data_IF_054874932385
#
_entry.id   IF_054874932385
#
_cell.length_a   1.000
_cell.length_b   1.000
_cell.length_c   1.000
_cell.angle_alpha   90.00
_cell.angle_beta   90.00
_cell.angle_gamma   90.00
#
_symmetry.space_group_name_H-M   'P 1'
#
loop_
_entity.id
_entity.type
_entity.pdbx_description
1 polymer ?
#
# COMPACT_ATOMS: atom_id res chain seq x y z
N UNK A 1 -50.88 -26.15 -15.01
CA UNK A 1 -50.24 -25.78 -14.70
C UNK A 1 -49.46 -26.93 -14.24
N UNK A 2 -47.71 -27.56 -14.79
CA UNK A 2 -47.18 -28.82 -14.55
C UNK A 2 -46.79 -28.25 -13.26
N UNK A 3 -46.39 -29.01 -12.13
CA UNK A 3 -45.99 -28.75 -11.19
C UNK A 3 -44.39 -29.43 -11.40
N UNK A 4 -43.87 -28.60 -11.81
CA UNK A 4 -42.37 -28.53 -11.96
C UNK A 4 -41.68 -28.68 -10.40
N UNK A 5 -41.21 -30.25 -10.33
CA UNK A 5 -40.99 -31.13 -8.87
C UNK A 5 -39.44 -29.80 -8.96
N UNK A 6 -39.07 -29.03 -8.03
CA UNK A 6 -37.45 -28.70 -8.04
C UNK A 6 -36.48 -30.01 -8.11
N UNK A 7 -35.38 -29.71 -8.89
CA UNK A 7 -34.51 -31.35 -8.77
C UNK A 7 -33.93 -31.00 -8.14
N UNK A 8 -33.00 -31.96 -7.61
CA UNK A 8 -31.66 -31.58 -6.92
C UNK A 8 -30.61 -30.84 -7.44
N UNK A 9 -30.73 -30.87 -8.52
CA UNK A 9 -30.11 -29.73 -9.35
C UNK A 9 -30.42 -28.39 -9.42
N UNK A 10 -31.52 -28.05 -9.04
CA UNK A 10 -32.00 -26.79 -8.77
C UNK A 10 -31.71 -26.17 -7.57
N UNK A 11 -32.19 -27.34 -6.68
CA UNK A 11 -31.84 -26.88 -5.58
C UNK A 11 -30.38 -26.49 -5.00
N UNK A 12 -29.63 -27.14 -5.51
CA UNK A 12 -28.21 -27.39 -5.69
C UNK A 12 -27.63 -25.51 -6.74
N UNK A 13 -27.89 -25.32 -7.16
CA UNK A 13 -27.92 -24.37 -7.92
C UNK A 13 -28.42 -22.59 -7.47
N UNK A 14 -29.32 -23.11 -6.93
CA UNK A 14 -29.90 -21.85 -5.93
C UNK A 14 -29.50 -21.81 -4.80
N UNK A 15 -28.77 -22.39 -4.21
CA UNK A 15 -27.73 -22.65 -2.50
C UNK A 15 -26.91 -22.14 -3.09
N UNK A 16 -26.05 -22.32 -4.51
CA UNK A 16 -24.96 -21.98 -4.43
C UNK A 16 -25.20 -20.57 -5.41
N UNK A 17 -25.80 -19.78 -5.61
CA UNK A 17 -25.97 -18.68 -6.05
C UNK A 17 -26.24 -17.61 -4.81
N UNK A 18 -27.32 -18.01 -3.92
CA UNK A 18 -27.26 -17.55 -2.61
C UNK A 18 -25.88 -17.30 -1.54
N UNK A 19 -25.46 -18.53 -1.81
CA UNK A 19 -23.75 -18.38 -1.07
C UNK A 19 -22.77 -17.33 -1.71
N UNK A 20 -22.60 -17.12 -2.98
CA UNK A 20 -21.41 -16.66 -3.65
C UNK A 20 -21.99 -15.18 -3.84
N UNK A 21 -23.72 -15.00 -3.99
CA UNK A 21 -24.02 -13.58 -4.27
C UNK A 21 -24.14 -13.15 -2.89
N UNK A 22 -24.64 -13.93 -1.51
CA UNK A 22 -24.31 -13.15 -0.24
C UNK A 22 -22.84 -12.75 0.03
N UNK A 23 -21.78 -13.32 -0.57
CA UNK A 23 -20.15 -13.35 -0.42
C UNK A 23 -19.87 -11.64 -1.09
N UNK A 24 -20.64 -11.87 -2.08
CA UNK A 24 -20.38 -10.25 -3.07
C UNK A 24 -21.46 -9.35 -2.58
N UNK A 25 -22.49 -9.89 -1.89
CA UNK A 25 -22.89 -8.36 -1.14
C UNK A 25 -21.91 -7.88 -0.19
N UNK A 26 -21.35 -8.62 0.54
CA UNK A 26 -20.79 -8.18 1.71
C UNK A 26 -19.71 -7.35 1.21
N UNK A 27 -18.89 -7.93 0.06
CA UNK A 27 -17.86 -7.59 -0.12
C UNK A 27 -17.80 -6.04 -1.30
N UNK A 28 -18.85 -6.23 -1.76
CA UNK A 28 -19.83 -5.06 -2.66
C UNK A 28 -19.80 -3.53 -1.64
N UNK A 29 -20.51 -4.07 -0.44
CA UNK A 29 -20.66 -2.91 0.71
C UNK A 29 -19.36 -2.21 1.09
N UNK A 30 -18.68 -3.09 1.46
CA UNK A 30 -17.68 -2.93 2.21
C UNK A 30 -16.84 -2.23 1.39
N UNK A 31 -16.63 -2.15 -0.11
CA UNK A 31 -15.51 -1.47 -1.27
C UNK A 31 -16.35 -0.13 -1.71
N UNK A 32 -17.81 -0.44 -1.04
CA UNK A 32 -18.26 1.05 -1.62
C UNK A 32 -18.39 1.86 -0.72
N UNK A 33 -18.19 1.68 0.81
CA UNK A 33 -18.19 2.42 1.61
C UNK A 33 -17.93 3.66 2.08
N UNK A 34 -16.43 3.88 1.39
CA UNK A 34 -15.98 5.17 1.28
C UNK A 34 -16.46 6.05 0.44
N UNK A 35 -16.72 5.55 -0.94
CA UNK A 35 -17.65 6.38 -1.58
C UNK A 35 -19.33 6.97 -1.51
N UNK A 36 -19.89 5.96 -0.73
CA UNK A 36 -21.20 5.92 -0.89
C UNK A 36 -21.85 6.25 1.02
N UNK A 37 -20.57 5.86 1.72
CA UNK A 37 -21.01 6.00 3.20
C UNK A 37 -22.40 5.04 3.58
N UNK A 38 -23.11 5.42 4.20
CA UNK A 38 -24.27 4.68 4.62
C UNK A 38 -25.09 4.21 3.59
N UNK A 39 -25.04 5.01 2.20
CA UNK A 39 -25.68 4.44 1.36
C UNK A 39 -25.03 3.38 0.63
N UNK A 40 -23.78 2.93 1.14
CA UNK A 40 -23.34 1.54 0.04
C UNK A 40 -24.10 0.38 0.20
N UNK A 41 -24.27 0.29 1.43
CA UNK A 41 -25.38 -1.40 2.17
C UNK A 41 -26.51 -0.98 0.86
N UNK A 42 -27.42 -0.50 0.49
CA UNK A 42 -28.67 -0.43 -0.29
C UNK A 42 -27.80 -0.20 -1.40
N UNK A 43 -26.91 0.02 -2.09
CA UNK A 43 -26.53 -0.20 -3.29
C UNK A 43 -26.11 -1.40 -3.40
N UNK A 44 -25.44 -2.08 -2.40
CA UNK A 44 -24.76 -3.22 -2.67
C UNK A 44 -26.18 -4.40 -2.71
N UNK A 45 -26.84 -3.98 -1.88
CA UNK A 45 -28.26 -5.05 -1.36
C UNK A 45 -29.49 -5.00 -3.25
N UNK A 46 -29.63 -3.66 -3.73
CA UNK A 46 -30.38 -3.56 -4.86
C UNK A 46 -29.29 -4.53 -6.04
N UNK A 47 -27.92 -4.13 -6.11
CA UNK A 47 -27.07 -4.82 -7.18
C UNK A 47 -26.80 -6.34 -6.99
N UNK A 48 -27.14 -7.17 -5.69
CA UNK A 48 -27.10 -8.24 -5.51
C UNK A 48 -28.27 -9.15 -5.49
N UNK A 49 -29.61 -8.01 -4.91
CA UNK A 49 -30.91 -8.96 -5.62
C UNK A 49 -30.94 -8.73 -7.09
N UNK A 50 -30.64 -7.83 -7.66
CA UNK A 50 -30.76 -7.51 -9.22
C UNK A 50 -29.56 -9.10 -10.13
N UNK A 51 -28.41 -9.50 -9.61
CA UNK A 51 -27.66 -10.28 -9.60
C UNK A 51 -28.20 -11.60 -9.66
N UNK A 52 -29.07 -11.77 -8.40
CA UNK A 52 -29.98 -13.12 -8.00
C UNK A 52 -31.34 -13.18 -9.40
N UNK A 53 -31.76 -12.20 -9.27
CA UNK A 53 -32.77 -12.21 -10.36
C UNK A 53 -32.54 -12.36 -11.84
N UNK A 54 -31.49 -11.66 -12.51
CA UNK A 54 -30.78 -12.05 -13.62
C UNK A 54 -30.30 -13.93 -13.32
N UNK A 55 -29.73 -14.95 -12.42
CA UNK A 55 -29.54 -15.81 -12.74
C UNK A 55 -30.78 -16.42 -12.51
N UNK A 56 -31.95 -16.65 -12.04
CA UNK A 56 -33.33 -16.66 -12.20
C UNK A 56 -33.66 -16.67 -13.38
N UNK A 57 -33.76 -15.67 -13.93
CA UNK A 57 -34.13 -15.38 -15.55
C UNK A 57 -33.13 -16.30 -16.66
N UNK A 58 -31.91 -16.33 -16.40
CA UNK A 58 -31.23 -16.79 -17.01
C UNK A 58 -31.12 -18.23 -17.05
N UNK A 59 -31.33 -18.60 -16.14
CA UNK A 59 -32.15 -20.60 -15.87
C UNK A 59 -33.79 -20.61 -16.52
N UNK A 60 -34.39 -19.81 -15.89
CA UNK A 60 -35.58 -20.02 -17.11
C UNK A 60 -35.55 -19.76 -18.60
N UNK A 61 -34.85 -19.10 -19.09
CA UNK A 61 -34.83 -18.85 -20.59
C UNK A 61 -34.15 -19.86 -21.01
N UNK A 62 -32.84 -20.74 -20.59
CA UNK A 62 -32.32 -21.93 -20.44
C UNK A 62 -33.00 -23.27 -20.65
N UNK A 63 -34.28 -23.39 -19.65
CA UNK A 63 -35.12 -24.13 -19.62
C UNK A 63 -35.93 -24.25 -20.89
N UNK A 64 -35.91 -22.82 -21.05
CA UNK A 64 -37.15 -22.53 -22.39
C UNK A 64 -36.12 -22.68 -23.45
N UNK A 65 -35.19 -23.07 -23.53
CA UNK A 65 -34.46 -23.27 -24.93
C UNK A 65 -34.40 -22.00 -25.71
N UNK A 66 -34.67 -20.50 -24.95
CA UNK A 66 -34.57 -19.55 -25.48
C UNK A 66 -33.16 -18.79 -25.17
N UNK A 67 -33.16 -17.53 -26.13
CA UNK A 67 -31.60 -17.34 -26.65
C UNK A 67 -31.21 -16.69 -24.95
N UNK A 68 -30.07 -16.84 -24.33
CA UNK A 68 -29.64 -15.70 -23.06
C UNK A 68 -28.62 -14.93 -23.54
N UNK A 69 -27.97 -14.75 -24.79
CA UNK A 69 -27.19 -14.01 -24.85
C UNK A 69 -27.66 -12.65 -24.60
N UNK A 70 -28.64 -11.69 -24.60
CA UNK A 70 -28.84 -10.42 -24.34
C UNK A 70 -28.91 -10.36 -22.53
N UNK A 71 -29.06 -11.36 -21.66
CA UNK A 71 -29.61 -11.80 -20.05
C UNK A 71 -28.00 -11.81 -19.97
N UNK A 72 -27.19 -12.34 -20.22
CA UNK A 72 -25.80 -12.63 -19.76
C UNK A 72 -24.84 -11.43 -20.34
N UNK A 73 -25.21 -10.52 -21.04
CA UNK A 73 -24.46 -9.44 -21.28
C UNK A 73 -25.11 -8.44 -20.30
N UNK A 74 -26.18 -8.37 -20.24
CA UNK A 74 -27.06 -7.22 -18.61
C UNK A 74 -26.18 -7.76 -17.43
N UNK A 75 -26.19 -9.06 -17.05
CA UNK A 75 -25.42 -9.92 -15.94
C UNK A 75 -24.14 -8.98 -15.96
N UNK A 76 -23.13 -9.67 -17.37
CA UNK A 76 -22.18 -9.25 -17.00
C UNK A 76 -21.54 -7.68 -16.35
N UNK A 77 -22.68 -6.34 -17.30
CA UNK A 77 -22.56 -5.12 -16.93
C UNK A 77 -22.79 -5.15 -15.55
N UNK A 78 -23.54 -4.98 -14.98
CA UNK A 78 -23.49 -5.38 -13.53
C UNK A 78 -23.07 -6.33 -12.45
N UNK A 79 -22.91 -7.21 -12.99
CA UNK A 79 -21.49 -8.14 -12.30
C UNK A 79 -20.28 -7.00 -12.60
N UNK A 80 -20.00 -6.15 -13.24
CA UNK A 80 -18.38 -5.32 -13.34
C UNK A 80 -18.97 -4.26 -12.72
N UNK A 81 -19.79 -3.80 -12.10
CA UNK A 81 -19.66 -2.80 -10.73
C UNK A 81 -19.14 -4.09 -9.20
N UNK A 82 -19.92 -4.19 -9.24
CA UNK A 82 -19.92 -5.51 -7.71
C UNK A 82 -18.33 -6.08 -7.69
N UNK A 83 -17.60 -6.14 -9.19
CA UNK A 83 -16.22 -6.97 -9.40
C UNK A 83 -15.53 -5.63 -9.14
N UNK A 84 -16.05 -4.55 -9.47
CA UNK A 84 -14.85 -2.82 -9.24
C UNK A 84 -15.18 -3.14 -7.80
N UNK A 85 -16.15 -3.03 -6.88
CA UNK A 85 -16.42 -3.06 -5.33
C UNK A 85 -15.32 -4.29 -4.78
N UNK A 86 -15.57 -5.35 -5.46
CA UNK A 86 -15.12 -6.72 -4.16
C UNK A 86 -14.04 -6.52 -4.50
N UNK A 87 -13.34 -6.36 -5.33
CA UNK A 87 -11.79 -6.02 -5.93
C UNK A 87 -11.40 -4.90 -5.03
N UNK A 88 -11.97 -3.73 -4.92
CA UNK A 88 -11.36 -2.14 -3.91
C UNK A 88 -11.65 -3.25 -2.53
N UNK A 89 -12.40 -3.61 -1.86
CA UNK A 89 -12.31 -4.23 -0.92
C UNK A 89 -11.71 -5.10 -0.16
N UNK A 90 -11.52 -6.64 -1.21
CA UNK A 90 -10.56 -7.43 -0.88
C UNK A 90 -9.11 -6.98 -1.18
N UNK A 91 -8.98 -6.12 -2.02
CA UNK A 91 -7.15 -5.84 -2.29
C UNK A 91 -6.85 -4.79 -1.23
N UNK A 92 -7.78 -3.59 -1.43
CA UNK A 92 -7.41 -2.50 0.33
C UNK A 92 -7.21 -3.65 1.69
N UNK A 93 -8.09 -4.64 2.07
CA UNK A 93 -7.87 -5.43 2.74
C UNK A 93 -6.48 -6.66 3.01
N UNK A 94 -6.39 -6.73 1.80
CA UNK A 94 -4.68 -8.10 1.97
C UNK A 94 -3.85 -7.07 2.01
N UNK A 95 -3.73 -5.64 0.88
CA UNK A 95 -2.64 -4.96 0.99
C UNK A 95 -2.48 -3.68 1.50
N UNK A 96 -3.47 -3.36 3.02
CA UNK A 96 -3.03 -2.30 3.68
C UNK A 96 -1.86 -2.31 4.48
N UNK A 97 -1.59 -3.50 5.16
CA UNK A 97 -0.50 -3.69 6.01
C UNK A 97 0.96 -3.17 4.85
N UNK A 98 0.98 -3.55 3.90
CA UNK A 98 2.17 -3.24 3.03
C UNK A 98 2.05 -2.37 2.29
N UNK A 99 0.57 -1.82 1.94
CA UNK A 99 1.19 0.36 1.45
C UNK A 99 2.08 0.93 2.56
N UNK A 100 1.30 0.52 3.96
CA UNK A 100 1.17 1.19 5.44
C UNK A 100 2.81 1.08 5.45
N UNK A 101 3.76 -0.31 5.52
CA UNK A 101 5.17 -0.04 5.58
C UNK A 101 5.59 0.10 4.53
N UNK A 102 5.18 0.03 3.39
CA UNK A 102 6.04 0.78 1.91
C UNK A 102 6.12 2.25 2.18
N UNK A 103 4.82 3.32 2.33
CA UNK A 103 4.89 4.28 2.27
C UNK A 103 5.84 4.83 3.75
N UNK A 104 5.87 4.12 4.96
CA UNK A 104 6.32 4.56 6.33
C UNK A 104 8.03 4.36 5.91
N UNK A 105 8.40 3.27 4.88
CA UNK A 105 9.74 2.96 4.78
C UNK A 105 10.30 4.21 3.83
N UNK A 106 9.73 4.43 2.71
CA UNK A 106 10.09 5.78 2.26
C UNK A 106 9.63 6.92 2.41
N UNK A 107 8.89 7.15 3.15
CA UNK A 107 8.78 8.75 3.90
C UNK A 107 9.85 8.67 4.97
N UNK A 108 10.78 7.48 5.21
CA UNK A 108 12.03 6.94 6.51
C UNK A 108 13.41 7.73 4.94
N UNK A 109 13.12 7.16 4.27
CA UNK A 109 14.47 7.16 3.32
C UNK A 109 14.33 8.59 3.03
N UNK A 110 13.14 9.50 2.61
CA UNK A 110 12.90 10.94 2.46
C UNK A 110 13.54 11.78 3.69
N UNK A 111 13.45 11.27 4.74
CA UNK A 111 13.88 12.05 5.80
C UNK A 111 15.47 11.91 5.64
N UNK A 112 16.40 10.84 5.04
CA UNK A 112 17.47 10.86 5.37
C UNK A 112 18.16 11.92 4.15
N UNK A 113 17.07 12.04 2.52
CA UNK A 113 17.25 12.60 1.73
C UNK A 113 17.39 13.82 1.89
N UNK A 114 16.52 14.07 2.87
CA UNK A 114 16.03 15.51 3.46
C UNK A 114 17.75 16.19 3.95
N UNK A 115 17.98 15.75 5.28
CA UNK A 115 19.13 15.49 5.89
C UNK A 115 20.44 15.79 4.87
N UNK A 116 20.71 15.02 4.05
CA UNK A 116 21.72 14.99 3.18
C UNK A 116 21.33 16.49 2.42
N UNK A 117 20.23 16.48 1.63
CA UNK A 117 19.70 17.64 0.63
C UNK A 117 20.47 19.38 1.64
N UNK A 118 19.77 19.08 2.89
CA UNK A 118 19.89 20.60 3.48
C UNK A 118 21.36 20.90 4.13
N UNK A 119 21.86 19.68 4.02
CA UNK A 119 23.57 19.32 4.86
C UNK A 119 24.23 20.50 3.50
N UNK A 120 23.78 19.56 2.78
CA UNK A 120 25.22 19.95 1.57
C UNK A 120 25.01 21.23 0.99
N UNK A 121 23.97 22.08 1.29
CA UNK A 121 23.45 23.37 1.24
C UNK A 121 24.04 24.37 2.36
N UNK A 122 24.04 23.88 3.28
CA UNK A 122 24.75 24.62 4.50
C UNK A 122 25.79 25.33 4.17
N UNK A 123 26.29 26.18 4.60
CA UNK A 123 27.40 27.19 4.92
C UNK A 123 28.48 26.81 5.79
N UNK A 124 29.62 26.06 4.84
CA UNK A 124 31.07 25.80 5.46
C UNK A 124 32.24 26.78 5.09
N UNK A 125 33.09 26.76 6.03
CA UNK A 125 34.12 27.25 6.18
C UNK A 125 35.32 26.73 5.50
N UNK A 126 35.14 25.47 4.65
CA UNK A 126 36.24 24.27 4.11
C UNK A 126 35.29 23.67 3.30
N UNK A 127 35.85 23.22 2.04
CA UNK A 127 35.81 22.92 1.54
C UNK A 127 34.60 21.52 1.50
N UNK A 128 33.81 21.00 0.36
CA UNK A 128 33.14 19.71 0.97
C UNK A 128 33.51 18.53 0.92
N UNK A 129 35.09 18.19 0.28
CA UNK A 129 36.01 16.99 0.51
C UNK A 129 36.50 17.17 2.46
N UNK A 130 37.52 18.02 2.61
CA UNK A 130 37.76 18.56 4.02
C UNK A 130 36.49 18.89 4.54
N UNK A 131 35.60 19.16 4.84
CA UNK A 131 34.01 19.10 6.08
C UNK A 131 34.20 17.67 6.08
N UNK A 132 33.73 16.49 4.88
CA UNK A 132 33.29 15.51 4.84
C UNK A 132 34.03 14.60 5.84
N UNK A 133 35.72 15.27 5.37
CA UNK A 133 36.61 13.87 6.31
C UNK A 133 36.52 14.17 7.74
N UNK A 134 36.09 15.83 8.08
CA UNK A 134 36.14 16.04 9.31
C UNK A 134 35.10 14.93 10.50
N UNK A 135 33.63 15.60 9.24
CA UNK A 135 32.44 14.67 9.68
C UNK A 135 32.75 13.33 10.35
N UNK A 136 33.33 12.18 9.12
CA UNK A 136 33.62 10.73 9.45
C UNK A 136 34.24 10.81 10.83
N UNK A 137 35.58 12.02 10.68
CA UNK A 137 36.78 12.02 12.22
C UNK A 137 35.77 12.12 12.90
N UNK A 138 34.84 13.06 13.38
CA UNK A 138 34.02 13.67 14.34
C UNK A 138 33.51 12.13 14.74
N UNK A 139 32.47 11.61 13.55
CA UNK A 139 31.62 10.21 14.26
C UNK A 139 32.81 9.08 14.53
N UNK A 140 33.54 9.00 14.40
CA UNK A 140 34.84 8.10 14.79
C UNK A 140 34.74 8.45 16.31
N UNK A 141 35.19 9.62 16.23
CA UNK A 141 35.85 10.43 17.52
C UNK A 141 34.43 9.91 18.80
N UNK A 142 33.13 10.46 17.96
CA UNK A 142 31.98 10.03 19.29
C UNK A 142 32.04 8.85 19.49
N UNK A 143 31.73 7.78 18.40
CA UNK A 143 32.25 6.32 18.99
C UNK A 143 33.01 6.25 19.90
N UNK A 144 34.06 6.63 19.65
CA UNK A 144 35.35 6.11 20.51
C UNK A 144 34.96 6.56 21.76
N UNK A 145 34.94 8.38 22.09
CA UNK A 145 34.48 8.17 23.80
C UNK A 145 33.31 7.19 24.63
N UNK A 146 32.24 6.78 23.72
CA UNK A 146 31.14 6.06 24.23
C UNK A 146 31.45 4.67 24.30
N UNK A 147 32.74 3.91 23.67
CA UNK A 147 33.15 2.94 23.19
C UNK A 147 33.27 2.16 25.30
N UNK A 148 32.38 1.30 25.91
CA UNK A 148 32.36 0.59 26.76
C UNK A 148 33.58 -0.13 27.15
N UNK A 149 34.54 -0.12 25.99
CA UNK A 149 35.80 -1.01 26.82
C UNK A 149 37.15 0.75 26.84
N UNK A 150 37.06 1.40 26.11
CA UNK A 150 37.77 2.58 26.13
C UNK A 150 37.24 3.70 26.14
N UNK A 151 36.78 4.19 27.56
CA UNK A 151 35.24 5.24 27.71
C UNK A 151 36.37 6.83 27.85
N UNK A 152 36.20 7.47 27.52
CA UNK A 152 36.37 8.94 27.44
C UNK A 152 37.55 9.17 26.15
N UNK A 153 38.28 10.22 26.44
CA UNK A 153 39.34 10.63 25.52
C UNK A 153 40.58 9.60 26.03
N UNK A 154 40.83 8.55 25.10
CA UNK A 154 41.55 7.56 24.96
C UNK A 154 42.69 8.06 23.80
N UNK A 155 43.74 7.60 23.63
CA UNK A 155 45.02 7.89 22.75
C UNK A 155 44.90 7.75 20.82
N UNK A 156 43.31 7.25 20.73
CA UNK A 156 42.54 7.21 19.69
C UNK A 156 41.74 8.44 19.28
N UNK A 157 41.17 8.36 20.38
CA UNK A 157 40.19 9.82 20.60
C UNK A 157 41.31 10.56 20.40
N UNK A 158 42.58 11.21 20.92
CA UNK A 158 43.34 12.08 20.75
C UNK A 158 43.91 12.42 19.13
N UNK A 159 44.03 11.20 18.72
CA UNK A 159 44.32 11.25 17.45
C UNK A 159 43.90 11.69 16.76
N UNK A 160 42.48 11.32 16.36
CA UNK A 160 41.55 11.85 16.02
C UNK A 160 41.09 13.18 15.86
N UNK A 161 41.05 13.61 17.22
CA UNK A 161 41.64 15.32 17.46
C UNK A 161 42.96 16.16 16.43
N UNK A 162 43.69 15.32 16.87
CA UNK A 162 44.74 15.81 16.24
C UNK A 162 44.66 15.84 14.76
N UNK A 163 44.27 15.14 13.97
CA UNK A 163 44.28 15.29 12.39
C UNK A 163 43.05 16.14 12.23
N UNK A 164 42.13 16.71 13.09
CA UNK A 164 40.84 17.58 13.07
C UNK A 164 41.16 18.64 12.98
N UNK A 165 42.28 18.96 14.32
CA UNK A 165 42.68 20.35 14.17
C UNK A 165 43.93 20.63 13.26
N UNK A 166 44.52 19.58 12.23
CA UNK A 166 45.40 19.71 11.31
C UNK A 166 44.87 20.21 10.09
N UNK A 167 43.54 20.12 10.15
CA UNK A 167 42.61 20.09 8.91
C UNK A 167 41.72 21.54 8.91
N UNK A 168 41.50 21.85 10.28
CA UNK A 168 40.78 22.77 10.69
C UNK A 168 41.97 24.02 10.98
N UNK A 169 42.75 24.11 10.84
CA UNK A 169 43.83 24.87 11.70
C UNK A 169 43.62 25.41 13.21
N UNK A 170 42.46 24.99 13.82
CA UNK A 170 42.20 25.06 15.16
C UNK A 170 42.52 24.01 15.62
N UNK A 171 42.53 24.34 17.37
CA UNK A 171 42.73 24.13 18.08
C UNK A 171 41.51 23.23 19.28
N UNK A 172 41.10 22.08 19.41
CA UNK A 172 40.13 21.64 20.04
C UNK A 172 40.41 21.60 21.38
N UNK A 173 39.48 22.21 22.24
CA UNK A 173 39.84 22.23 24.04
C UNK A 173 38.77 20.39 24.21
N UNK A 174 40.27 20.59 24.84
CA UNK A 174 39.69 18.57 25.73
C UNK A 174 38.67 18.91 26.88
N UNK A 175 37.27 18.53 26.61
CA UNK A 175 36.50 18.65 27.79
C UNK A 175 36.39 17.12 28.67
N UNK A 176 35.95 17.31 29.42
CA UNK A 176 35.81 16.63 30.89
C UNK A 176 34.15 15.77 30.79
N UNK A 177 34.08 14.08 30.62
CA UNK A 177 32.68 14.17 31.10
C UNK A 177 32.70 14.73 32.71
N UNK A 178 30.96 15.32 32.50
CA UNK A 178 30.35 15.68 33.63
C UNK A 178 29.81 14.19 34.36
N UNK A 179 30.16 13.69 35.07
CA UNK A 179 30.19 12.87 36.05
C UNK A 179 30.46 11.52 35.20
N UNK A 180 29.41 10.29 34.76
CA UNK A 180 29.63 8.80 34.18
C UNK A 180 29.60 9.20 32.84
N UNK A 181 28.83 10.36 32.10
CA UNK A 181 27.88 10.40 31.37
C UNK A 181 28.93 10.60 29.94
N UNK A 182 29.30 9.75 29.48
CA UNK A 182 30.26 9.54 28.30
C UNK A 182 29.49 10.60 26.81
N UNK A 183 28.22 10.32 27.22
CA UNK A 183 27.17 10.36 25.90
C UNK A 183 27.35 11.79 25.36
N UNK A 184 26.96 12.23 26.65
CA UNK A 184 27.19 14.06 26.94
C UNK A 184 28.62 14.74 26.60
N UNK A 185 29.65 14.04 26.96
CA UNK A 185 31.14 14.13 26.50
C UNK A 185 30.90 14.10 25.20
N UNK A 186 30.79 12.67 24.74
CA UNK A 186 30.58 12.94 22.98
C UNK A 186 30.09 13.42 22.01
N UNK A 187 28.29 14.24 22.75
CA UNK A 187 27.97 15.07 21.75
C UNK A 187 28.49 16.51 21.90
N UNK A 188 29.33 17.14 22.71
CA UNK A 188 30.05 18.23 23.13
C UNK A 188 30.89 18.30 22.97
N UNK A 189 31.95 17.09 22.43
CA UNK A 189 32.88 17.11 21.98
C UNK A 189 32.80 17.32 20.32
N UNK A 190 31.55 16.88 19.64
CA UNK A 190 30.85 17.12 18.47
C UNK A 190 30.30 18.04 17.83
N UNK A 191 29.68 18.56 19.01
CA UNK A 191 29.16 19.99 19.32
C UNK A 191 30.47 20.98 18.59
N UNK A 192 31.81 21.22 19.29
CA UNK A 192 32.85 21.89 19.36
C UNK A 192 33.51 21.68 18.15
N UNK A 193 33.59 20.75 17.76
CA UNK A 193 34.18 20.30 16.16
C UNK A 193 33.01 20.88 14.95
N UNK A 194 31.87 20.76 15.17
CA UNK A 194 31.04 21.64 13.95
C UNK A 194 30.96 22.84 14.33
N UNK A 195 31.18 23.55 15.28
CA UNK A 195 31.61 24.51 15.61
C UNK A 195 33.11 25.39 14.91
N UNK A 196 33.53 24.42 14.53
CA UNK A 196 35.57 24.55 13.92
C UNK A 196 35.02 24.56 12.55
N UNK A 197 33.83 23.99 11.91
CA UNK A 197 33.83 23.90 10.33
C UNK A 197 33.10 24.45 9.84
N UNK A 198 31.98 24.55 11.02
CA UNK A 198 30.90 25.17 10.39
C UNK A 198 30.96 27.10 10.74
N UNK A 199 30.51 27.73 9.40
CA UNK A 199 29.74 29.12 9.28
C UNK A 199 28.65 29.50 9.78
N UNK A 200 27.58 28.24 10.68
CA UNK A 200 26.61 28.75 9.94
C UNK A 200 26.13 29.89 11.31
N UNK A 201 24.81 30.21 11.22
CA UNK A 201 24.07 31.10 11.64
C UNK A 201 23.47 30.29 12.60
N UNK A 202 22.99 30.62 14.03
CA UNK A 202 22.41 29.85 15.05
C UNK A 202 20.94 28.79 14.62
N UNK A 203 20.53 30.07 13.48
CA UNK A 203 19.48 29.19 13.12
C UNK A 203 19.41 28.03 12.17
N UNK A 204 20.27 27.97 11.47
CA UNK A 204 20.99 26.52 10.39
C UNK A 204 21.39 25.48 11.23
N UNK A 205 22.54 26.00 12.48
CA UNK A 205 22.46 24.71 13.49
C UNK A 205 21.63 24.22 13.74
N UNK A 206 20.66 25.27 14.42
CA UNK A 206 19.68 24.51 15.24
C UNK A 206 18.48 23.71 14.02
N UNK A 207 18.41 23.91 12.46
CA UNK A 207 17.99 23.11 11.96
C UNK A 207 18.84 22.07 11.35
N UNK A 208 19.80 21.93 11.57
CA UNK A 208 21.00 20.79 11.39
C UNK A 208 20.53 19.47 12.62
N UNK A 209 20.46 20.53 13.59
CA UNK A 209 20.52 19.21 14.79
C UNK A 209 19.09 18.99 14.99
N UNK A 210 17.62 19.50 14.60
CA UNK A 210 16.55 19.56 14.96
C UNK A 210 16.40 18.47 13.79
N UNK A 211 17.09 17.99 12.11
CA UNK A 211 16.86 17.09 11.22
C UNK A 211 17.26 15.64 11.41
N UNK A 212 18.86 16.11 12.34
CA UNK A 212 19.73 15.08 12.50
C UNK A 212 18.96 14.12 13.73
N UNK A 213 18.19 14.41 14.50
CA UNK A 213 17.63 13.80 15.88
C UNK A 213 16.35 13.40 15.17
N UNK A 214 15.26 14.27 14.24
CA UNK A 214 14.39 13.70 13.47
C UNK A 214 14.50 12.58 12.47
N UNK A 215 15.79 12.34 11.86
CA UNK A 215 16.18 11.40 11.61
C UNK A 215 16.33 10.01 11.97
N UNK A 216 16.97 10.01 13.09
CA UNK A 216 17.50 9.07 13.88
C UNK A 216 16.04 8.48 14.93
N UNK A 217 15.30 9.23 15.30
CA UNK A 217 14.02 9.50 15.71
C UNK A 217 12.94 8.51 14.99
N UNK A 218 12.80 8.92 13.57
CA UNK A 218 11.92 8.56 12.80
C UNK A 218 12.69 6.67 11.93
N UNK A 219 13.81 6.51 12.39
CA UNK A 219 14.65 5.60 11.83
C UNK A 219 14.30 4.83 12.68
N UNK A 220 14.69 4.98 14.37
CA UNK A 220 13.86 3.95 15.25
C UNK A 220 12.74 3.48 15.15
N UNK A 221 11.70 4.65 15.04
CA UNK A 221 10.26 4.05 15.05
C UNK A 221 9.88 3.49 14.01
N UNK A 222 10.42 3.62 12.82
CA UNK A 222 9.93 2.76 11.24
C UNK A 222 10.44 1.71 11.98
N UNK A 223 11.74 1.20 12.85
CA UNK A 223 12.30 0.17 12.39
C UNK A 223 11.54 -0.68 13.77
N UNK A 224 11.38 -0.34 14.86
CA UNK A 224 9.84 -0.92 16.19
C UNK A 224 8.95 -1.15 15.46
N UNK A 225 8.34 -0.25 14.41
CA UNK A 225 6.93 -0.34 13.70
C UNK A 225 7.12 -1.77 12.85
N UNK A 226 8.07 -1.78 12.12
CA UNK A 226 8.37 -2.81 11.29
C UNK A 226 8.28 -4.15 12.07
N UNK A 227 8.90 -3.89 13.06
CA UNK A 227 8.94 -5.82 14.07
C UNK A 227 7.32 -5.59 14.85
N UNK A 228 6.24 -4.79 14.42
CA UNK A 228 4.99 -5.16 15.24
C UNK A 228 4.02 -6.48 14.53
N UNK A 229 3.11 -6.69 14.80
CA UNK A 229 2.06 -7.97 14.49
C UNK A 229 1.33 -7.05 13.40
N UNK A 230 1.18 -7.67 12.65
CA UNK A 230 0.18 -7.20 11.63
C UNK A 230 -1.03 -6.07 11.94
N UNK A 231 -1.88 -6.94 12.82
CA UNK A 231 -2.67 -6.06 13.53
C UNK A 231 -2.33 -4.63 14.32
N UNK A 232 -1.33 -4.77 14.72
CA UNK A 232 -1.14 -3.45 15.60
C UNK A 232 -0.54 -2.89 14.61
N UNK A 233 0.03 -3.18 13.52
CA UNK A 233 0.59 -2.18 12.32
C UNK A 233 -0.49 -1.40 12.02
N UNK A 234 -1.46 -2.18 11.44
CA UNK A 234 -2.80 -1.38 10.89
C UNK A 234 -3.35 -0.54 11.66
N UNK A 235 -3.41 -0.62 12.82
CA UNK A 235 -4.08 -0.10 13.72
C UNK A 235 -3.45 1.45 14.25
N UNK A 236 -1.49 1.43 14.46
CA UNK A 236 -0.77 2.43 14.39
C UNK A 236 -0.34 3.00 13.17
N UNK A 237 -0.20 2.91 12.26
CA UNK A 237 0.39 2.69 10.78
C UNK A 237 -0.39 4.37 10.41
N UNK A 238 -1.58 4.55 10.39
CA UNK A 238 -1.91 5.89 9.89
C UNK A 238 -1.49 7.33 10.78
N UNK A 239 -1.63 6.90 12.20
CA UNK A 239 -1.10 8.09 13.32
C UNK A 239 0.55 8.32 12.81
N UNK A 240 1.06 7.38 12.88
CA UNK A 240 2.37 7.04 12.78
C UNK A 240 3.08 7.66 11.42
N UNK A 241 2.67 7.73 10.05
CA UNK A 241 2.60 8.04 8.89
C UNK A 241 2.61 9.86 8.94
N UNK A 242 1.19 9.62 9.19
CA UNK A 242 0.39 11.29 10.06
C UNK A 242 1.57 12.02 11.06
N UNK A 243 1.98 11.70 11.74
CA UNK A 243 3.05 12.20 12.27
C UNK A 243 4.77 12.51 11.96
N UNK A 244 5.25 11.55 10.91
CA UNK A 244 5.79 11.40 10.51
C UNK A 244 6.20 12.48 9.39
N UNK A 245 5.06 12.56 8.49
CA UNK A 245 4.74 13.46 7.21
C UNK A 245 4.53 15.04 7.90
N UNK A 246 4.04 15.00 8.96
CA UNK A 246 4.02 16.16 9.95
C UNK A 246 5.18 17.24 10.36
N UNK A 247 6.13 16.03 10.82
CA UNK A 247 7.55 16.30 11.36
C UNK A 247 8.07 16.71 9.84
N UNK A 248 7.82 16.02 8.38
CA UNK A 248 8.82 15.97 7.75
C UNK A 248 8.53 16.98 7.21
N UNK A 249 7.45 17.73 6.28
CA UNK A 249 6.89 18.91 6.23
C UNK A 249 7.86 20.28 7.31
N UNK A 250 7.48 20.36 8.51
CA UNK A 250 8.13 21.08 9.06
C UNK A 250 9.22 21.29 8.66
N UNK A 251 10.41 20.35 8.89
CA UNK A 251 11.58 20.88 8.66
C UNK A 251 11.95 20.96 6.95
N UNK A 252 11.25 20.54 6.51
CA UNK A 252 11.56 20.96 4.80
C UNK A 252 11.43 22.84 4.59
N UNK A 253 10.39 22.67 5.34
CA UNK A 253 9.52 24.55 4.71
C UNK A 253 10.55 25.27 6.38
N UNK A 254 10.95 24.57 7.06
CA UNK A 254 12.05 25.47 7.66
C UNK A 254 13.41 25.61 7.35
N UNK A 255 13.92 24.01 6.60
CA UNK A 255 14.67 24.37 5.93
C UNK A 255 14.93 25.30 4.43
N UNK A 256 13.75 25.05 3.90
CA UNK A 256 13.49 26.50 2.46
C UNK A 256 13.32 27.91 3.04
N UNK A 257 13.02 28.65 4.26
CA UNK A 257 13.04 29.45 4.88
C UNK A 257 14.32 30.20 5.55
N UNK A 258 14.99 29.04 6.06
CA UNK A 258 16.20 29.29 6.12
C UNK A 258 17.56 29.76 5.17
N UNK A 259 17.68 28.53 4.70
CA UNK A 259 18.25 28.51 3.42
C UNK A 259 17.72 29.83 1.95
N UNK A 260 16.66 30.04 2.34
CA UNK A 260 16.17 30.64 1.17
C UNK A 260 16.04 29.71 0.17
N UNK A 261 14.95 30.17 -1.13
CA UNK A 261 14.19 29.53 -2.26
C UNK A 261 15.41 29.25 -3.53
N UNK A 262 16.67 30.28 -3.48
CA UNK A 262 17.27 30.06 -4.57
C UNK A 262 18.23 28.69 -4.13
N UNK A 263 18.77 28.41 -2.83
CA UNK A 263 19.27 27.33 -2.45
C UNK A 263 18.58 26.05 -2.08
N UNK A 264 17.53 26.29 -1.92
CA UNK A 264 16.80 25.05 -0.95
C UNK A 264 15.07 25.19 -1.44
N UNK A 265 14.82 24.40 -2.60
CA UNK A 265 12.83 24.71 -3.02
C UNK A 265 12.62 23.55 -2.19
N UNK A 266 11.79 23.69 -0.74
CA UNK A 266 10.38 22.49 -0.78
C UNK A 266 9.04 22.33 -1.30
N UNK A 267 8.86 21.14 -1.11
CA UNK A 267 7.41 21.16 -1.66
C UNK A 267 6.87 19.57 -0.56
N UNK A 268 5.61 19.96 -0.20
CA UNK A 268 5.44 19.11 1.38
C UNK A 268 4.78 18.02 0.15
N UNK A 269 4.87 16.86 1.63
CA UNK A 269 4.50 15.48 1.14
C UNK A 269 3.52 15.15 1.44
N UNK A 270 2.41 14.62 1.03
CA UNK A 270 0.99 14.35 1.15
C UNK A 270 0.53 12.84 1.90
N UNK A 271 -0.07 12.07 2.47
CA UNK A 271 -0.37 10.64 2.76
C UNK A 271 -0.66 9.94 1.35
N UNK A 272 -0.40 9.23 1.08
CA UNK A 272 -1.02 8.54 -0.18
C UNK A 272 -1.89 7.22 0.93
N UNK A 273 -1.52 6.92 2.25
CA UNK A 273 -2.65 6.46 2.79
C UNK A 273 -3.97 7.02 3.36
N UNK A 274 -4.18 8.05 3.01
CA UNK A 274 -5.43 8.64 3.32
C UNK A 274 -6.70 8.56 1.94
N UNK A 275 -6.04 7.98 0.73
CA UNK A 275 -6.31 7.00 -0.18
C UNK A 275 -7.26 5.71 -0.35
N UNK A 276 -6.19 4.84 0.73
CA UNK A 276 -6.52 3.81 0.90
C UNK A 276 -7.72 3.06 1.13
N UNK A 277 -8.56 2.32 0.28
CA UNK A 277 -9.82 1.80 0.19
C UNK A 277 -10.87 2.73 -0.63
N UNK A 278 -10.47 4.22 -1.56
CA UNK A 278 -10.73 4.19 -2.48
C UNK A 278 -10.70 3.49 -4.20
N UNK A 279 -11.71 3.00 -4.74
CA UNK A 279 -11.11 2.17 -5.92
C UNK A 279 -10.26 2.98 -6.67
N UNK A 280 -10.25 4.15 -7.15
CA UNK A 280 -9.28 4.60 -7.43
C UNK A 280 -7.64 4.16 -7.34
N UNK A 281 -7.83 4.34 -5.95
CA UNK A 281 -5.99 4.10 -5.66
C UNK A 281 -5.80 2.88 -5.59
N UNK A 282 -7.13 1.76 -5.07
CA UNK A 282 -6.72 0.39 -4.92
C UNK A 282 -6.54 0.04 -6.41
N UNK A 283 -7.06 0.19 -7.37
CA UNK A 283 -6.77 -0.09 -9.18
C UNK A 283 -5.46 0.30 -9.94
N UNK A 284 -5.08 1.90 -9.04
CA UNK A 284 -3.47 2.25 -9.41
C UNK A 284 -2.91 1.42 -8.95
N UNK A 285 -2.56 1.34 -7.75
CA UNK A 285 -1.91 0.75 -6.78
C UNK A 285 -1.74 -0.89 -7.57
N UNK A 286 -2.46 -1.64 -7.81
CA UNK A 286 -2.69 -3.06 -8.39
C UNK A 286 -2.09 -2.75 -9.53
N UNK A 287 -2.40 -2.01 -10.36
CA UNK A 287 -1.62 -1.93 -11.84
C UNK A 287 -0.23 -1.66 -11.63
N UNK A 288 0.13 -0.70 -10.83
CA UNK A 288 1.86 -0.52 -10.90
C UNK A 288 2.63 -1.32 -9.98
N UNK A 289 1.87 -2.16 -9.12
CA UNK A 289 2.62 -3.22 -8.17
C UNK A 289 2.37 -4.48 -8.68
N UNK A 290 1.84 -4.85 -10.10
CA UNK A 290 1.20 -6.11 -10.41
C UNK A 290 2.23 -7.80 -10.39
N UNK A 291 1.44 -8.26 -8.73
CA UNK A 291 2.37 -9.37 -9.01
C UNK A 291 1.42 -11.05 -8.48
N UNK A 292 1.91 -12.03 -7.68
CA UNK A 292 0.94 -12.79 -7.50
C UNK A 292 -0.36 -12.53 -6.19
N UNK A 293 0.29 -11.55 -5.27
CA UNK A 293 -1.00 -11.28 -4.23
C UNK A 293 -2.45 -10.43 -5.25
N UNK A 294 -2.01 -9.72 -5.82
CA UNK A 294 -2.81 -8.85 -6.75
C UNK A 294 -3.50 -9.60 -7.96
N UNK A 295 -3.00 -10.85 -8.71
CA UNK A 295 -3.22 -12.02 -9.30
C UNK A 295 -4.32 -12.55 -8.30
N UNK A 296 -4.15 -12.97 -7.38
CA UNK A 296 -5.04 -14.15 -6.71
C UNK A 296 -6.27 -13.44 -6.31
N UNK A 297 -6.14 -11.89 -5.62
CA UNK A 297 -7.21 -11.04 -5.34
C UNK A 297 -8.18 -11.40 -6.54
N UNK A 298 -7.81 -10.55 -8.23
CA UNK A 298 -8.10 -10.45 -8.95
C UNK A 298 -9.11 -11.71 -9.61
N UNK A 299 -8.36 -12.96 -9.24
CA UNK A 299 -9.30 -14.14 -9.49
C UNK A 299 -10.25 -14.49 -8.61
N UNK A 300 -9.78 -14.11 -7.47
CA UNK A 300 -10.96 -14.09 -6.42
C UNK A 300 -12.32 -13.43 -6.93
N UNK A 301 -12.08 -12.38 -6.75
CA UNK A 301 -13.09 -11.44 -7.69
C UNK A 301 -13.55 -11.85 -8.95
N UNK A 302 -12.93 -12.81 -9.84
CA UNK A 302 -13.64 -12.91 -11.18
C UNK A 302 -14.44 -14.19 -11.05
N UNK A 303 -13.90 -15.38 -9.98
CA UNK A 303 -14.70 -16.24 -9.39
C UNK A 303 -15.97 -15.92 -8.93
N UNK A 304 -16.03 -15.10 -7.56
CA UNK A 304 -16.90 -14.34 -6.88
C UNK A 304 -18.08 -14.08 -8.03
N UNK A 305 -17.86 -13.15 -8.35
CA UNK A 305 -18.85 -12.12 -10.18
C UNK A 305 -19.13 -13.15 -10.59
N UNK A 306 -18.53 -13.90 -11.56
CA UNK A 306 -19.14 -14.39 -12.58
C UNK A 306 -18.91 -15.84 -12.96
N UNK A 307 -18.41 -16.99 -11.69
CA UNK A 307 -18.82 -18.30 -11.88
C UNK A 307 -20.27 -18.67 -12.15
N UNK A 308 -20.96 -18.16 -11.41
CA UNK A 308 -22.61 -18.28 -10.99
C UNK A 308 -22.87 -18.63 -12.32
N UNK A 309 -23.08 -17.73 -13.47
CA UNK A 309 -23.08 -17.68 -15.00
C UNK A 309 -22.90 -18.66 -15.16
N UNK A 310 -21.70 -19.05 -15.20
CA UNK A 310 -21.12 -20.11 -15.96
C UNK A 310 -21.77 -21.06 -16.07
N UNK A 311 -21.63 -21.90 -14.33
CA UNK A 311 -22.10 -22.21 -13.86
C UNK A 311 -23.87 -23.12 -14.59
N UNK A 312 -24.41 -22.01 -14.35
CA UNK A 312 -25.84 -21.61 -14.56
C UNK A 312 -25.51 -22.23 -16.20
N UNK A 313 -25.24 -21.74 -16.73
CA UNK A 313 -24.93 -21.67 -18.49
C UNK A 313 -24.78 -23.15 -18.85
N UNK A 314 -23.48 -23.96 -17.98
CA UNK A 314 -23.30 -25.07 -18.37
C UNK A 314 -23.87 -26.19 -17.67
N UNK A 315 -24.70 -26.23 -16.69
CA UNK A 315 -25.37 -27.63 -15.95
C UNK A 315 -27.14 -27.36 -15.68
N UNK A 316 -27.49 -26.09 -16.67
CA UNK A 316 -29.31 -26.20 -16.86
C UNK A 316 -29.13 -26.21 -18.41
N UNK A 317 -29.40 -28.16 -18.61
CA UNK A 317 -29.86 -28.68 -19.90
C UNK A 317 -31.11 -28.43 -19.95
N UNK A 318 -32.13 -27.90 -21.33
CA UNK A 318 -33.15 -28.08 -21.28
C UNK A 318 -33.93 -29.44 -21.39
N UNK A 319 -34.59 -29.67 -20.02
CA UNK A 319 -35.30 -31.05 -20.52
C UNK A 319 -35.73 -31.90 -21.66
N UNK A 320 -34.72 -32.73 -22.07
CA UNK A 320 -35.20 -33.69 -22.87
C UNK A 320 -36.55 -34.36 -21.99
N UNK A 321 -37.34 -34.05 -21.68
CA UNK A 321 -38.60 -35.06 -21.86
C UNK A 321 -38.04 -36.04 -23.29
N UNK A 322 -37.79 -36.86 -23.13
CA UNK A 322 -37.67 -38.05 -24.01
C UNK A 322 -39.00 -38.31 -24.30
N UNK A 323 -39.66 -37.78 -25.21
CA UNK A 323 -40.51 -38.32 -26.00
C UNK A 323 -40.25 -39.75 -26.54
N UNK A 324 -40.81 -40.58 -26.18
CA UNK A 324 -40.72 -42.18 -26.63
C UNK A 324 -41.83 -42.12 -27.69
N UNK A 325 -41.50 -41.46 -29.13
CA UNK A 325 -42.34 -41.79 -30.51
C UNK A 325 -41.61 -42.50 -30.72
N UNK A 326 -42.12 -43.87 -29.98
CA UNK A 326 -42.79 -45.60 -30.45
C UNK A 326 -43.54 -44.72 -31.43
N UNK A 327 -43.70 -44.44 -32.80
CA UNK A 327 -44.31 -44.34 -33.97
C UNK A 327 -43.92 -43.40 -35.13
N UNK A 328 -43.73 -44.22 -36.26
CA UNK A 328 -43.46 -43.51 -37.46
C UNK A 328 -42.24 -43.76 -38.12
N UNK A 329 -41.52 -45.14 -38.73
CA UNK A 329 -40.57 -44.89 -39.09
C UNK A 329 -40.95 -45.61 -40.51
N UNK A 330 -41.78 -44.09 -41.42
CA UNK A 330 -42.13 -44.36 -42.66
C UNK A 330 -40.88 -44.37 -43.76
N UNK A 331 -40.38 -45.54 -43.78
CA UNK A 331 -39.11 -45.57 -45.28
C UNK A 331 -39.67 -44.16 -46.64
N UNK A 332 -38.73 -43.38 -46.80
CA UNK A 332 -38.59 -43.02 -48.05
C UNK A 332 -38.03 -43.76 -49.09
N UNK A 333 -39.58 -44.57 -49.73
CA UNK A 333 -39.19 -45.49 -51.20
C UNK A 333 -38.85 -44.00 -52.24
N UNK A 334 -37.70 -43.79 -52.84
CA UNK A 334 -38.09 -43.03 -54.41
C UNK A 334 -38.58 -44.01 -55.04
N UNK A 335 -39.52 -43.88 -55.53
CA UNK A 335 -40.10 -44.12 -57.02
C UNK A 335 -39.67 -43.71 -58.09
N UNK A 336 -38.79 -44.08 -58.99
CA UNK A 336 -38.16 -43.49 -60.07
C UNK A 336 -39.22 -43.85 -61.32
N UNK A 337 -40.18 -42.57 -61.44
CA UNK A 337 -40.66 -42.88 -63.02
C UNK A 337 -39.99 -42.83 -64.15
N UNK A 338 -39.38 -43.67 -65.06
CA UNK A 338 -39.45 -43.16 -66.77
C UNK A 338 -40.27 -42.93 -67.62
N UNK A 339 -40.06 -41.57 -68.13
CA UNK A 339 -40.69 -40.99 -69.40
C UNK A 339 -40.91 -42.09 -70.26
N UNK A 340 -41.61 -42.09 -71.57
CA UNK A 340 -41.62 -42.81 -72.49
C UNK A 340 -41.25 -41.69 -73.04
#
# INVERSE_FOLDING_TARGET
MSKNSLGASDLFLGVLAILLISVSFYQTWVGLEQIFGNASFVIALVLSLLLLFLCWMLRAAKLESKSTGSLVGIYIFIASFCFIANFNALYTRFMRTDIYTNELKTINEDFNTLENNIEAKLNYKYPKETTRNIEIKKKQLMAQIVDPANQGIGTRAQSLIRDIEKMTGQKVDLLTPIGNDYEDLAQRMGSQIDNMVMDLSPDEKNLKSDINNSVLKWNKRVQEFLLLPKKEKDDLAQSLIDNALTDYNKLGNRGSNILGEDKFKFEPLLSQTQNVGKIGYAFEHAIKNFGMYQFVVLAGCILLDFVIVIIILLVTSPDNRTNNSVLGNRKKGRTLIPNK
#
